data_IF_984450977164
#
_entry.id   IF_984450977164
#
_cell.length_a   1.000
_cell.length_b   1.000
_cell.length_c   1.000
_cell.angle_alpha   90.00
_cell.angle_beta   90.00
_cell.angle_gamma   90.00
#
_symmetry.space_group_name_H-M   'P 1'
#
loop_
_entity.id
_entity.type
_entity.pdbx_description
1 polymer ?
#
# COMPACT_ATOMS: atom_id res chain seq x y z
N UNK A 1 3.73 -12.87 31.85
CA UNK A 1 3.42 -12.01 30.47
C UNK A 1 2.84 -13.12 29.34
N UNK A 2 1.78 -13.18 29.01
CA UNK A 2 0.95 -14.65 27.63
C UNK A 2 1.55 -14.02 26.73
N UNK A 3 1.32 -15.26 26.11
CA UNK A 3 1.97 -14.96 24.66
C UNK A 3 1.08 -15.73 23.90
N UNK A 4 1.12 -15.74 22.48
CA UNK A 4 0.08 -16.79 21.67
C UNK A 4 0.16 -17.98 21.75
N UNK A 5 1.39 -18.51 22.44
CA UNK A 5 1.58 -19.72 22.83
C UNK A 5 1.61 -20.15 24.35
N UNK A 6 1.92 -19.56 25.37
CA UNK A 6 1.39 -19.46 26.73
C UNK A 6 0.58 -17.89 26.65
N UNK A 7 -0.66 -18.30 27.18
CA UNK A 7 -1.42 -17.56 27.60
C UNK A 7 -1.37 -17.29 28.81
N UNK A 8 -1.67 -15.85 29.06
CA UNK A 8 -1.69 -14.95 30.40
C UNK A 8 -2.68 -15.85 31.31
N UNK A 9 -2.86 -15.46 32.68
CA UNK A 9 -3.94 -15.65 33.43
C UNK A 9 -5.36 -14.86 33.49
N UNK A 10 -5.22 -13.96 32.77
CA UNK A 10 -6.18 -13.14 31.80
C UNK A 10 -6.33 -13.61 30.19
N UNK A 11 -7.25 -14.28 29.93
CA UNK A 11 -7.44 -14.92 28.48
C UNK A 11 -8.41 -14.20 27.96
N UNK A 12 -7.99 -12.73 27.21
CA UNK A 12 -8.98 -12.22 26.67
C UNK A 12 -9.58 -13.00 25.28
N UNK A 13 -8.73 -13.99 25.12
CA UNK A 13 -9.57 -14.50 23.41
C UNK A 13 -10.23 -15.60 24.28
N UNK A 14 -10.10 -16.72 25.19
CA UNK A 14 -11.31 -17.48 25.78
C UNK A 14 -12.60 -16.70 26.07
N UNK A 15 -12.37 -15.41 26.57
CA UNK A 15 -13.04 -14.54 27.28
C UNK A 15 -14.03 -14.13 26.84
N UNK A 16 -13.86 -13.73 25.20
CA UNK A 16 -14.37 -13.06 24.03
C UNK A 16 -16.02 -13.39 23.76
N UNK A 17 -16.92 -12.39 23.58
CA UNK A 17 -17.95 -13.16 22.95
C UNK A 17 -18.47 -13.97 21.34
N UNK A 18 -18.58 -14.53 20.98
CA UNK A 18 -18.40 -15.45 19.89
C UNK A 18 -18.97 -13.75 18.34
N UNK A 19 -18.94 -12.79 18.54
CA UNK A 19 -19.50 -11.59 17.74
C UNK A 19 -18.75 -10.41 18.56
N UNK A 20 -17.79 -10.31 19.71
CA UNK A 20 -17.62 -9.41 19.51
C UNK A 20 -16.30 -8.88 18.91
N UNK A 21 -16.64 -7.81 18.48
CA UNK A 21 -15.02 -7.01 17.34
C UNK A 21 -13.95 -7.12 18.13
N UNK A 22 -12.93 -7.64 17.80
CA UNK A 22 -11.28 -7.73 18.33
C UNK A 22 -10.31 -7.07 17.69
N UNK A 23 -9.39 -6.05 18.62
CA UNK A 23 -8.30 -6.08 17.80
C UNK A 23 -6.53 -6.18 18.75
N UNK A 24 -5.83 -6.75 18.17
CA UNK A 24 -4.63 -7.04 18.39
C UNK A 24 -4.08 -6.02 18.16
N UNK A 25 -3.11 -5.63 19.56
CA UNK A 25 -1.65 -5.24 19.45
C UNK A 25 -0.53 -6.26 19.70
N UNK A 26 0.42 -5.71 18.92
CA UNK A 26 1.41 -6.34 19.17
C UNK A 26 2.54 -5.08 19.50
N UNK A 27 3.75 -5.88 20.22
CA UNK A 27 4.89 -5.20 20.31
C UNK A 27 5.69 -4.56 19.52
N UNK A 28 5.70 -4.76 18.06
CA UNK A 28 5.96 -4.22 16.80
C UNK A 28 5.38 -2.54 16.85
N UNK A 29 4.30 -2.86 16.88
CA UNK A 29 2.83 -1.92 17.16
C UNK A 29 4.37 -0.73 17.86
N UNK A 30 4.09 0.41 17.25
CA UNK A 30 5.07 1.64 18.01
C UNK A 30 4.15 2.05 19.11
N UNK A 31 2.70 2.12 18.96
CA UNK A 31 2.00 3.00 20.12
C UNK A 31 1.62 1.89 20.97
N UNK A 32 1.04 0.95 20.84
CA UNK A 32 0.72 -0.37 21.39
C UNK A 32 1.27 -0.41 22.69
N UNK A 33 2.62 -0.28 23.17
CA UNK A 33 3.09 -0.39 25.17
C UNK A 33 2.02 1.00 25.80
N UNK A 34 1.80 2.02 25.04
CA UNK A 34 1.14 3.46 25.53
C UNK A 34 0.01 3.22 25.70
N UNK A 35 -0.73 2.50 24.80
CA UNK A 35 -2.65 1.98 24.52
C UNK A 35 -2.61 1.63 25.25
N UNK A 36 -1.91 0.35 26.04
CA UNK A 36 -1.90 -0.77 26.95
C UNK A 36 -1.61 -0.07 28.41
N UNK A 37 -0.64 1.19 28.81
CA UNK A 37 -0.31 1.49 29.86
C UNK A 37 -1.85 2.53 30.06
N UNK A 38 -2.13 2.80 29.35
CA UNK A 38 -3.56 4.01 28.94
C UNK A 38 -4.93 3.44 29.47
N UNK A 39 -5.20 2.22 29.23
CA UNK A 39 -6.11 1.03 29.12
C UNK A 39 -5.95 0.48 30.55
N UNK A 40 -4.76 0.57 31.15
CA UNK A 40 -4.31 0.17 32.38
C UNK A 40 -4.97 1.18 33.35
N UNK A 41 -4.68 2.47 33.15
CA UNK A 41 -4.53 3.58 34.08
C UNK A 41 -6.34 3.78 34.05
N UNK A 42 -6.89 3.56 33.27
CA UNK A 42 -8.56 3.61 33.14
C UNK A 42 -8.89 2.64 34.32
N UNK A 43 -8.51 1.89 33.70
CA UNK A 43 -8.82 0.40 34.44
C UNK A 43 -8.76 0.71 36.44
N UNK A 44 -7.75 1.09 36.28
CA UNK A 44 -7.56 1.46 37.85
C UNK A 44 -8.44 3.06 38.34
N UNK A 45 -8.89 3.51 37.32
CA UNK A 45 -9.58 4.81 37.65
C UNK A 45 -10.68 4.19 37.88
N UNK A 46 -11.42 3.40 37.22
CA UNK A 46 -12.47 2.57 37.29
C UNK A 46 -13.10 1.73 38.60
N UNK A 47 -12.16 1.17 38.87
CA UNK A 47 -11.93 0.68 40.28
C UNK A 47 -12.06 1.67 41.46
N UNK A 48 -10.75 2.49 41.52
CA UNK A 48 -10.95 3.32 42.75
C UNK A 48 -12.26 4.84 42.52
N UNK A 49 -13.22 4.34 41.59
CA UNK A 49 -14.72 4.95 41.35
C UNK A 49 -15.47 3.92 42.42
N UNK A 50 -15.40 2.42 41.93
CA UNK A 50 -16.18 1.44 42.60
C UNK A 50 -17.10 0.97 41.27
N UNK A 51 -16.26 1.52 40.34
CA UNK A 51 -16.94 0.85 38.62
C UNK A 51 -16.56 -0.42 38.34
N UNK A 52 -15.98 -0.75 38.74
CA UNK A 52 -15.05 -1.94 38.31
C UNK A 52 -14.63 -2.97 40.02
N UNK A 53 -14.61 -4.37 40.33
CA UNK A 53 -14.55 -4.94 41.16
C UNK A 53 -12.82 -4.96 41.63
N UNK A 54 -12.48 -4.60 43.00
CA UNK A 54 -10.99 -4.28 43.39
C UNK A 54 -10.24 -5.43 42.79
N UNK A 55 -10.68 -6.88 42.81
CA UNK A 55 -10.21 -8.26 41.62
C UNK A 55 -9.78 -7.54 40.48
N UNK A 56 -10.02 -6.68 39.69
CA UNK A 56 -9.49 -6.29 38.30
C UNK A 56 -8.46 -5.79 38.85
N UNK A 57 -7.31 -5.27 39.46
CA UNK A 57 -6.51 -4.62 39.83
C UNK A 57 -5.21 -5.66 39.17
N UNK A 58 -5.27 -6.83 39.51
CA UNK A 58 -4.15 -7.85 38.75
C UNK A 58 -3.91 -7.32 37.26
N UNK A 59 -5.35 -7.54 36.80
CA UNK A 59 -5.13 -7.03 35.33
C UNK A 59 -4.94 -6.21 34.54
N UNK A 60 -4.75 -5.18 35.67
CA UNK A 60 -4.35 -3.45 35.00
C UNK A 60 -2.55 -4.26 35.35
N UNK A 61 -2.15 -4.53 36.29
CA UNK A 61 -0.68 -5.31 36.77
C UNK A 61 -0.10 -5.76 35.83
N UNK A 62 -1.06 -7.10 35.37
CA UNK A 62 -0.32 -7.87 33.71
C UNK A 62 -0.91 -7.49 32.76
N UNK A 63 -1.30 -6.18 32.54
CA UNK A 63 -1.09 -5.01 31.17
C UNK A 63 0.15 -4.20 31.71
N UNK A 64 0.57 -3.54 32.56
CA UNK A 64 1.60 -2.82 32.64
C UNK A 64 2.67 -3.77 32.55
N UNK A 65 2.74 -5.25 32.85
CA UNK A 65 3.75 -6.26 32.55
C UNK A 65 4.06 -6.10 31.27
N UNK A 66 2.63 -6.12 30.51
CA UNK A 66 2.80 -6.57 29.31
C UNK A 66 3.51 -5.41 28.33
N UNK A 67 3.27 -4.61 28.69
CA UNK A 67 3.45 -3.23 27.95
C UNK A 67 5.21 -2.68 28.26
N UNK A 68 5.74 -3.13 29.61
CA UNK A 68 7.05 -2.95 29.91
C UNK A 68 8.19 -4.14 28.73
N UNK A 69 7.39 -5.83 28.65
CA UNK A 69 7.89 -6.58 28.03
C UNK A 69 7.68 -6.11 26.42
N UNK A 70 6.47 -5.54 25.99
CA UNK A 70 6.33 -4.98 24.47
C UNK A 70 7.25 -3.63 24.16
N UNK A 71 7.88 -3.20 25.21
CA UNK A 71 9.05 -1.96 25.28
C UNK A 71 10.25 -2.91 24.75
N UNK A 72 10.42 -3.75 26.28
CA UNK A 72 11.54 -4.94 26.03
C UNK A 72 11.71 -5.63 24.72
N UNK A 73 11.05 -6.11 24.07
CA UNK A 73 10.92 -7.04 22.73
C UNK A 73 11.32 -5.94 21.64
N UNK A 74 11.01 -4.68 21.81
CA UNK A 74 10.85 -4.14 20.52
C UNK A 74 12.36 -3.12 20.33
N UNK A 75 12.76 -3.31 21.72
CA UNK A 75 14.11 -2.38 21.74
C UNK A 75 15.21 -3.76 21.57
N UNK A 76 15.09 -4.94 22.10
CA UNK A 76 16.13 -6.03 21.74
C UNK A 76 15.48 -6.32 20.23
N UNK A 77 14.54 -6.37 19.13
CA UNK A 77 14.15 -6.78 17.87
C UNK A 77 14.18 -5.46 17.02
N UNK A 78 14.79 -4.34 17.38
CA UNK A 78 14.70 -3.46 16.16
C UNK A 78 15.43 -3.53 15.28
N UNK A 79 14.36 -3.11 14.09
CA UNK A 79 15.03 -3.36 12.38
C UNK A 79 15.20 -4.54 12.17
N UNK A 80 14.42 -5.85 13.12
CA UNK A 80 14.16 -7.64 12.57
C UNK A 80 12.88 -7.46 11.90
N UNK A 81 11.49 -6.80 12.21
CA UNK A 81 10.38 -6.64 11.98
C UNK A 81 10.38 -5.92 10.98
N UNK A 82 10.66 -5.16 10.55
CA UNK A 82 10.37 -4.24 9.02
C UNK A 82 11.43 -5.00 8.80
N UNK A 83 11.62 -6.14 8.05
CA UNK A 83 12.42 -6.21 6.70
C UNK A 83 11.90 -5.25 5.83
N UNK A 84 12.49 -4.32 5.76
CA UNK A 84 12.48 -3.26 4.37
C UNK A 84 11.83 -4.04 3.08
N UNK A 85 10.65 -4.19 2.88
CA UNK A 85 9.83 -4.99 1.96
C UNK A 85 11.23 -4.28 0.70
N UNK A 86 12.03 -5.54 0.62
CA UNK A 86 12.38 -5.82 -0.53
C UNK A 86 11.94 -5.05 -1.91
N UNK A 87 12.51 -4.15 -2.31
CA UNK A 87 11.27 -3.35 -3.37
C UNK A 87 10.58 -4.41 -3.84
N UNK A 88 9.71 -4.85 -3.77
CA UNK A 88 8.95 -5.92 -4.35
C UNK A 88 9.61 -6.71 -5.30
N UNK A 89 10.64 -7.60 -4.61
CA UNK A 89 11.16 -8.68 -6.35
C UNK A 89 10.36 -9.93 -6.82
N UNK A 90 9.05 -9.84 -6.74
CA UNK A 90 8.02 -9.91 -7.73
C UNK A 90 7.30 -8.81 -8.15
N UNK A 91 7.68 -8.65 -9.70
CA UNK A 91 7.19 -7.28 -9.92
C UNK A 91 6.04 -7.83 -10.49
N UNK A 92 5.16 -7.19 -10.40
CA UNK A 92 3.51 -6.83 -10.73
C UNK A 92 3.24 -8.01 -12.01
N UNK A 93 2.77 -8.84 -12.52
CA UNK A 93 2.60 -9.10 -14.27
C UNK A 93 1.64 -7.55 -14.35
N UNK A 94 2.44 -6.73 -15.08
CA UNK A 94 1.04 -5.62 -15.69
C UNK A 94 2.02 -4.21 -15.39
N UNK A 95 3.20 -3.84 -15.08
CA UNK A 95 3.81 -2.53 -14.94
C UNK A 95 5.36 -2.76 -14.84
N UNK A 96 5.70 -2.40 -16.36
CA UNK A 96 7.37 -2.48 -16.51
C UNK A 96 7.74 -0.92 -16.74
N UNK A 97 9.33 -0.39 -16.49
CA UNK A 97 9.50 0.66 -17.01
C UNK A 97 9.86 1.34 -18.41
N UNK A 98 9.43 2.51 -18.78
CA UNK A 98 8.96 2.83 -19.87
C UNK A 98 9.94 2.30 -21.06
N UNK A 99 11.45 2.69 -20.85
CA UNK A 99 12.60 2.07 -21.68
C UNK A 99 12.61 0.94 -22.52
N UNK A 100 11.92 -0.06 -21.54
CA UNK A 100 11.51 -1.73 -21.84
C UNK A 100 9.91 -1.79 -22.58
N UNK A 101 9.42 -0.35 -23.25
CA UNK A 101 8.53 -0.44 -24.21
C UNK A 101 8.54 -1.13 -25.58
N UNK A 102 7.50 -1.50 -25.73
CA UNK A 102 7.82 -1.87 -27.62
C UNK A 102 7.08 -0.93 -28.17
N UNK A 103 8.55 -0.46 -28.87
CA UNK A 103 8.80 0.69 -29.94
C UNK A 103 8.30 0.92 -31.83
N UNK A 104 7.25 -0.74 -31.95
CA UNK A 104 6.87 -1.40 -32.75
C UNK A 104 5.89 -1.16 -33.20
N UNK A 105 4.99 0.20 -32.42
CA UNK A 105 3.72 0.24 -32.79
C UNK A 105 2.25 -0.39 -31.97
N UNK A 106 3.16 -1.32 -31.36
CA UNK A 106 1.76 -2.24 -30.45
C UNK A 106 0.93 -1.51 -29.38
N UNK A 107 -0.01 -1.64 -29.76
CA UNK A 107 -0.54 -0.76 -28.46
C UNK A 107 -0.24 -1.24 -27.10
N UNK A 108 -0.15 -0.27 -25.97
CA UNK A 108 0.03 -0.31 -24.93
C UNK A 108 -0.28 0.43 -23.79
N UNK A 109 -0.32 -0.01 -22.33
CA UNK A 109 -1.00 1.22 -21.68
C UNK A 109 0.26 1.69 -20.76
N UNK A 110 -0.02 2.97 -20.60
CA UNK A 110 1.22 3.89 -19.57
C UNK A 110 0.44 4.82 -18.63
N UNK A 111 1.75 4.63 -17.73
CA UNK A 111 1.38 5.22 -16.49
C UNK A 111 2.21 6.88 -16.79
N UNK A 112 1.16 7.95 -16.86
CA UNK A 112 1.99 9.22 -16.55
C UNK A 112 2.57 9.93 -15.06
N UNK A 113 3.49 10.07 -14.85
CA UNK A 113 3.87 10.55 -13.91
C UNK A 113 3.41 12.13 -13.63
N UNK A 114 4.28 12.63 -12.64
CA UNK A 114 4.11 14.34 -12.27
C UNK A 114 3.53 14.36 -11.34
N UNK A 115 2.71 15.86 -12.02
CA UNK A 115 1.67 16.50 -10.15
C UNK A 115 0.42 15.78 -10.59
N UNK A 116 -0.10 15.31 -11.45
CA UNK A 116 -1.31 14.47 -11.61
C UNK A 116 -1.14 13.43 -12.65
N UNK A 117 -0.89 11.87 -11.59
CA UNK A 117 -0.82 10.76 -11.95
C UNK A 117 -1.58 10.42 -12.73
N UNK A 118 -1.92 9.65 -13.59
CA UNK A 118 -2.88 8.80 -14.40
C UNK A 118 -2.37 7.93 -15.33
N UNK A 119 -3.28 6.63 -15.73
CA UNK A 119 -3.15 5.80 -16.41
C UNK A 119 -3.60 6.41 -17.62
N UNK A 120 -3.06 6.54 -19.28
CA UNK A 120 -3.08 6.38 -20.40
C UNK A 120 -3.28 4.97 -21.23
N UNK A 121 -4.66 5.12 -21.74
CA UNK A 121 -5.08 3.94 -22.72
C UNK A 121 -4.35 3.19 -23.91
N UNK A 122 -4.34 2.82 -24.98
CA UNK A 122 -4.39 2.33 -26.30
C UNK A 122 -3.23 3.31 -26.97
N UNK A 123 -2.12 3.76 -26.19
CA UNK A 123 -1.23 4.71 -26.64
C UNK A 123 0.23 3.48 -27.50
N UNK A 124 0.29 3.94 -28.12
CA UNK A 124 1.24 3.54 -29.55
C UNK A 124 2.57 4.20 -29.57
N UNK A 125 3.67 3.66 -30.33
CA UNK A 125 4.93 4.73 -30.34
C UNK A 125 4.63 4.70 -31.62
N UNK A 126 4.86 6.06 -32.04
CA UNK A 126 5.19 6.36 -33.67
C UNK A 126 5.64 7.84 -34.47
N UNK A 127 6.14 7.60 -35.31
CA UNK A 127 6.39 9.43 -35.79
C UNK A 127 5.57 9.84 -35.84
N UNK A 128 5.01 11.15 -36.04
CA UNK A 128 4.55 12.05 -36.38
C UNK A 128 3.65 11.91 -37.86
N UNK A 129 2.53 12.47 -38.03
CA UNK A 129 2.14 11.83 -38.98
C UNK A 129 2.16 13.62 -40.14
N UNK A 130 1.76 13.58 -41.19
CA UNK A 130 1.74 15.12 -42.05
C UNK A 130 0.68 15.88 -41.67
N UNK A 131 -0.36 15.51 -41.42
CA UNK A 131 -1.31 16.28 -41.20
C UNK A 131 -1.47 16.59 -39.30
N UNK A 132 -0.38 16.00 -38.80
CA UNK A 132 -0.04 16.79 -37.29
C UNK A 132 1.37 17.53 -37.38
N UNK A 133 2.21 17.89 -38.98
CA UNK A 133 2.72 18.98 -38.96
C UNK A 133 2.29 19.78 -39.21
N UNK A 134 1.16 20.40 -39.79
CA UNK A 134 0.26 21.22 -39.88
C UNK A 134 -0.45 21.69 -39.14
N UNK A 135 -0.92 21.28 -37.99
CA UNK A 135 -1.55 21.46 -36.49
C UNK A 135 -0.78 21.92 -35.48
N UNK A 136 0.54 22.27 -35.75
CA UNK A 136 1.23 23.14 -34.71
C UNK A 136 2.15 23.82 -35.23
N UNK A 137 2.36 24.58 -36.29
CA UNK A 137 2.39 25.67 -37.33
C UNK A 137 3.93 25.98 -37.75
N UNK A 138 3.70 26.84 -39.10
CA UNK A 138 5.05 25.77 -39.96
C UNK A 138 6.41 26.31 -40.12
N UNK A 139 7.31 26.50 -40.90
CA UNK A 139 8.92 26.57 -40.98
C UNK A 139 10.18 26.82 -39.87
N UNK A 140 9.25 26.36 -38.44
CA UNK A 140 10.58 26.92 -37.46
C UNK A 140 10.31 25.94 -35.99
N UNK A 141 9.66 24.73 -36.14
CA UNK A 141 9.60 23.78 -35.34
C UNK A 141 10.39 22.55 -35.60
N UNK A 142 11.40 22.23 -34.78
CA UNK A 142 12.28 20.60 -34.91
C UNK A 142 11.24 19.51 -35.43
N UNK A 143 11.04 18.83 -36.46
CA UNK A 143 10.86 17.87 -36.89
C UNK A 143 10.57 16.77 -35.57
N UNK A 144 9.15 16.35 -34.97
CA UNK A 144 9.36 15.68 -33.59
C UNK A 144 9.58 14.45 -33.63
N UNK A 145 10.63 14.27 -32.91
CA UNK A 145 11.04 12.60 -32.96
C UNK A 145 9.65 11.84 -32.49
N UNK A 146 10.00 10.79 -32.84
CA UNK A 146 8.89 9.73 -32.66
C UNK A 146 8.45 9.20 -31.07
N UNK A 147 7.48 9.70 -30.83
CA UNK A 147 6.97 9.40 -29.65
C UNK A 147 5.51 8.37 -29.27
N UNK A 148 5.32 8.81 -28.05
CA UNK A 148 4.22 7.96 -27.53
C UNK A 148 2.95 8.64 -28.16
N UNK A 149 1.92 8.19 -28.64
CA UNK A 149 0.35 9.04 -29.25
C UNK A 149 -0.38 7.98 -28.27
N UNK A 150 -1.28 8.97 -27.64
CA UNK A 150 -2.74 8.15 -27.18
C UNK A 150 -3.81 8.80 -28.75
N UNK A 151 -5.05 8.44 -28.61
CA UNK A 151 -5.87 8.98 -29.33
C UNK A 151 -6.04 10.49 -29.29
N UNK A 152 -5.27 11.02 -28.78
CA UNK A 152 -5.57 12.43 -29.09
C UNK A 152 -4.44 13.65 -29.72
N UNK A 153 -3.01 12.80 -29.64
CA UNK A 153 -2.20 13.34 -30.32
C UNK A 153 -0.61 12.48 -29.80
N UNK A 154 0.15 13.76 -29.73
CA UNK A 154 1.67 13.18 -28.65
C UNK A 154 1.81 13.69 -27.45
N UNK A 155 1.72 12.69 -26.48
CA UNK A 155 1.61 12.76 -25.31
C UNK A 155 3.15 14.03 -24.83
N UNK A 156 2.65 15.01 -23.86
CA UNK A 156 3.16 16.07 -24.34
C UNK A 156 4.52 15.60 -23.60
N UNK A 157 5.61 16.90 -23.28
CA UNK A 157 6.72 16.86 -23.12
C UNK A 157 6.96 16.81 -21.50
N UNK A 158 5.86 17.90 -21.01
CA UNK A 158 5.11 17.88 -18.99
C UNK A 158 4.68 16.52 -19.00
N UNK A 159 4.16 15.57 -19.85
CA UNK A 159 3.65 14.06 -19.36
C UNK A 159 4.25 13.24 -19.34
N UNK A 160 5.55 13.28 -19.13
CA UNK A 160 6.13 11.88 -19.91
C UNK A 160 5.87 10.53 -19.22
N UNK A 161 5.74 9.55 -19.83
CA UNK A 161 5.33 8.24 -19.41
C UNK A 161 6.16 7.70 -18.55
N UNK A 162 5.99 6.90 -17.35
CA UNK A 162 7.45 6.56 -16.61
C UNK A 162 7.11 4.89 -16.64
N UNK A 163 5.85 4.33 -16.73
CA UNK A 163 5.91 3.00 -16.75
C UNK A 163 4.66 2.53 -17.82
N UNK A 164 4.61 1.55 -18.43
CA UNK A 164 4.12 0.79 -19.38
C UNK A 164 3.60 -0.60 -19.06
N UNK A 165 2.57 -1.16 -19.68
CA UNK A 165 1.91 -2.54 -19.35
C UNK A 165 1.33 -2.94 -21.12
N UNK A 166 1.26 -4.01 -21.09
CA UNK A 166 0.28 -4.75 -22.31
C UNK A 166 -0.80 -4.46 -22.26
N UNK A 167 -1.46 -4.09 -23.68
CA UNK A 167 -3.26 -3.56 -23.87
C UNK A 167 -3.96 -5.45 -22.88
N UNK A 168 -4.61 -4.96 -22.36
CA UNK A 168 -5.47 -6.23 -21.53
C UNK A 168 -5.96 -6.88 -23.09
N UNK A 169 -5.90 -8.35 -22.98
CA UNK A 169 -6.49 -9.28 -23.63
C UNK A 169 -8.00 -8.77 -23.96
N UNK A 170 -8.82 -8.95 -24.70
CA UNK A 170 -10.39 -8.80 -24.91
C UNK A 170 -10.91 -9.89 -24.45
N UNK A 171 -11.74 -10.05 -23.66
CA UNK A 171 -12.97 -10.81 -23.10
C UNK A 171 -13.08 -12.18 -24.20
N UNK A 172 -12.85 -13.53 -23.70
CA UNK A 172 -13.49 -14.53 -25.10
C UNK A 172 -14.80 -14.43 -25.32
N UNK A 173 -14.91 -14.24 -26.51
CA UNK A 173 -16.30 -14.53 -27.28
C UNK A 173 -17.05 -15.76 -26.79
N UNK A 174 -18.30 -15.57 -26.36
CA UNK A 174 -18.92 -17.16 -25.96
C UNK A 174 -19.81 -17.07 -27.24
N UNK A 175 -19.19 -18.12 -28.35
CA UNK A 175 -20.05 -18.93 -29.34
C UNK A 175 -21.54 -18.87 -28.73
N UNK A 176 -22.49 -17.97 -28.58
CA UNK A 176 -23.40 -18.40 -28.67
C UNK A 176 -23.98 -19.49 -29.49
N UNK A 177 -23.99 -20.51 -29.39
CA UNK A 177 -24.82 -21.49 -29.89
C UNK A 177 -26.61 -21.51 -30.04
#
# INVERSE_FOLDING_TARGET
MGSKLKPGAFDCYGSALPDEPMFILLARDPDAPTLVDIWADWRELHINRGRRPEGDRAMADEARQCANSMRAWRAANDGTWRRPVSPITEMPIGWRPIDTAPKDGTPIDVWVGGEFPHRVTDVVWRAPTDSEWWTHGGDTIDTPDPTWHDLFGPLGKHEPPTHWMPAPAPPAQTETA
#
